data_IF_247094666493
#
_entry.id   IF_247094666493
#
_cell.length_a   1.000
_cell.length_b   1.000
_cell.length_c   1.000
_cell.angle_alpha   90.00
_cell.angle_beta   90.00
_cell.angle_gamma   90.00
#
_symmetry.space_group_name_H-M   'P 1'
#
loop_
_entity.id
_entity.type
_entity.pdbx_description
1 polymer ?
#
# COMPACT_ATOMS: atom_id res chain seq x y z
N UNK A 1 14.38 -17.38 21.01
CA UNK A 1 15.06 -17.62 19.90
C UNK A 1 14.32 -16.59 18.81
N UNK A 2 15.49 -15.54 18.87
CA UNK A 2 15.34 -14.70 17.27
C UNK A 2 15.37 -15.13 15.95
N UNK A 3 14.25 -15.67 15.57
CA UNK A 3 14.38 -16.29 14.00
C UNK A 3 15.23 -15.21 13.49
N UNK A 4 15.80 -15.67 12.77
CA UNK A 4 17.22 -15.59 12.28
C UNK A 4 16.59 -15.50 10.40
N UNK A 5 16.31 -14.39 9.72
CA UNK A 5 16.09 -14.20 8.69
C UNK A 5 16.87 -13.97 7.62
N UNK A 6 16.57 -14.30 6.15
CA UNK A 6 18.22 -14.07 5.34
C UNK A 6 18.14 -12.32 5.16
N UNK A 7 18.88 -12.08 4.81
CA UNK A 7 19.06 -11.02 4.38
C UNK A 7 19.04 -10.53 3.69
N UNK A 8 17.90 -9.74 2.72
CA UNK A 8 17.53 -9.56 2.04
C UNK A 8 18.33 -8.18 1.08
N UNK A 9 18.46 -7.98 0.13
CA UNK A 9 19.61 -7.25 -0.67
C UNK A 9 19.81 -5.64 -0.30
N UNK A 10 18.10 -5.29 0.14
CA UNK A 10 17.26 -3.88 0.11
C UNK A 10 18.45 -3.69 1.62
N UNK A 11 18.54 -4.68 2.31
CA UNK A 11 19.02 -4.58 3.74
C UNK A 11 20.31 -3.29 3.94
N UNK A 12 21.19 -3.49 2.79
CA UNK A 12 22.35 -3.00 2.67
C UNK A 12 22.19 -1.56 2.23
N UNK A 13 20.91 -0.87 2.00
CA UNK A 13 20.49 0.14 1.41
C UNK A 13 19.87 1.18 2.13
N UNK A 14 18.52 0.43 2.98
CA UNK A 14 17.57 0.95 3.64
C UNK A 14 17.40 0.52 4.79
N UNK A 15 18.42 -0.39 5.18
CA UNK A 15 18.18 -0.75 7.00
C UNK A 15 17.34 -2.41 7.01
N UNK A 16 17.31 -2.83 8.18
CA UNK A 16 16.76 -4.02 8.42
C UNK A 16 15.80 -4.27 8.33
N UNK A 17 14.81 -3.43 8.47
CA UNK A 17 13.11 -3.49 8.60
C UNK A 17 12.62 -3.37 7.18
N UNK A 18 13.52 -2.90 6.21
CA UNK A 18 13.41 -2.49 4.72
C UNK A 18 13.64 -3.79 4.61
N UNK A 19 14.59 -4.52 4.88
CA UNK A 19 15.17 -5.85 4.55
C UNK A 19 13.53 -7.30 5.13
N UNK A 20 13.32 -6.99 6.28
CA UNK A 20 12.28 -7.57 6.80
C UNK A 20 10.81 -7.84 6.05
N UNK A 21 10.57 -6.10 5.74
CA UNK A 21 9.12 -6.57 4.85
C UNK A 21 9.62 -6.82 3.39
N UNK A 22 10.54 -6.89 2.65
CA UNK A 22 11.01 -7.42 1.43
C UNK A 22 11.31 -8.98 1.61
N UNK A 23 11.92 -9.21 2.44
CA UNK A 23 11.36 -10.99 2.57
C UNK A 23 10.39 -11.24 2.58
N UNK A 24 8.65 -10.55 3.46
CA UNK A 24 8.06 -10.74 3.41
C UNK A 24 7.17 -10.96 2.24
N UNK A 25 7.40 -10.15 1.37
CA UNK A 25 6.91 -9.43 0.40
C UNK A 25 7.17 -10.50 -0.73
N UNK A 26 8.34 -11.26 -0.99
CA UNK A 26 9.21 -12.25 -1.73
C UNK A 26 8.78 -13.46 -1.80
N UNK A 27 7.95 -13.86 -0.38
CA UNK A 27 7.17 -14.91 0.00
C UNK A 27 6.10 -14.73 -0.41
N UNK A 28 5.22 -13.96 -0.06
CA UNK A 28 4.00 -13.64 -0.25
C UNK A 28 3.71 -13.55 -1.47
N UNK A 29 3.96 -12.66 -2.55
CA UNK A 29 3.39 -12.45 -3.63
C UNK A 29 3.13 -13.31 -4.70
N UNK A 30 4.47 -14.81 -4.61
CA UNK A 30 3.94 -16.18 -5.00
C UNK A 30 2.61 -16.59 -5.16
N UNK A 31 2.42 -16.47 -4.25
CA UNK A 31 0.84 -17.22 -3.74
C UNK A 31 -0.39 -16.63 -3.92
N UNK A 32 -0.35 -15.63 -4.02
CA UNK A 32 -1.62 -14.14 -4.43
C UNK A 32 -1.14 -14.05 -6.18
N UNK A 33 -0.16 -14.67 -6.81
CA UNK A 33 -0.05 -14.19 -8.11
C UNK A 33 -1.41 -15.29 -9.15
N UNK A 34 -1.84 -15.19 -9.77
CA UNK A 34 -2.97 -15.69 -10.35
C UNK A 34 -3.83 -16.13 -9.73
N UNK A 35 -4.29 -15.23 -8.88
CA UNK A 35 -5.48 -15.21 -8.35
C UNK A 35 -6.69 -14.65 -9.45
N UNK A 36 -7.44 -15.11 -9.37
CA UNK A 36 -9.07 -14.73 -10.56
C UNK A 36 -9.55 -14.02 -9.30
N UNK A 37 -10.73 -13.20 -9.84
CA UNK A 37 -11.61 -12.53 -9.09
C UNK A 37 -12.72 -12.60 -10.29
N UNK A 38 -14.55 -12.64 -9.96
CA UNK A 38 -14.97 -13.00 -10.32
C UNK A 38 -15.89 -11.80 -10.12
N UNK A 39 -16.64 -10.57 -10.71
CA UNK A 39 -17.48 -9.72 -10.42
C UNK A 39 -18.87 -10.33 -11.50
N UNK A 40 -19.82 -9.94 -10.59
CA UNK A 40 -21.44 -10.26 -11.35
C UNK A 40 -21.75 -8.98 -12.12
N UNK A 41 -22.02 -9.12 -13.00
CA UNK A 41 -23.06 -8.08 -13.75
C UNK A 41 -24.31 -7.52 -12.91
N UNK A 42 -24.19 -6.11 -12.76
CA UNK A 42 -25.51 -5.69 -12.22
C UNK A 42 -26.66 -6.09 -12.60
N UNK A 43 -27.20 -6.35 -13.71
CA UNK A 43 -28.54 -6.88 -14.29
C UNK A 43 -28.81 -8.34 -13.41
N UNK A 44 -27.78 -9.06 -13.62
CA UNK A 44 -27.74 -10.66 -12.68
C UNK A 44 -28.19 -10.64 -11.67
N UNK A 45 -27.18 -9.91 -10.77
CA UNK A 45 -27.24 -9.35 -9.48
C UNK A 45 -28.75 -8.80 -8.91
N UNK A 46 -29.04 -8.04 -9.44
CA UNK A 46 -30.52 -7.68 -9.58
C UNK A 46 -32.16 -8.86 -9.36
N UNK A 47 -31.15 -9.99 -10.35
CA UNK A 47 -32.47 -11.28 -9.93
C UNK A 47 -32.11 -11.65 -9.09
N UNK A 48 -31.49 -11.53 -8.16
CA UNK A 48 -31.28 -12.80 -6.92
C UNK A 48 -32.29 -12.05 -5.98
N UNK A 49 -32.87 -13.10 -4.94
CA UNK A 49 -33.23 -13.17 -3.80
C UNK A 49 -32.45 -12.32 -3.13
N UNK A 50 -32.88 -11.79 -1.79
CA UNK A 50 -32.35 -11.13 -0.96
C UNK A 50 -31.03 -11.96 -0.24
N UNK A 51 -31.01 -12.38 0.13
CA UNK A 51 -29.85 -13.81 0.81
C UNK A 51 -29.00 -13.85 -0.07
N UNK A 52 -29.20 -14.29 -1.38
CA UNK A 52 -28.27 -14.57 -2.65
C UNK A 52 -27.61 -13.12 -2.77
N UNK A 53 -28.31 -12.74 -3.28
CA UNK A 53 -27.76 -11.15 -3.55
C UNK A 53 -26.41 -10.38 -2.08
N UNK A 54 -27.29 -10.79 -0.73
CA UNK A 54 -25.88 -10.43 -0.12
C UNK A 54 -24.59 -11.86 0.21
N UNK A 55 -24.43 -12.71 -0.42
CA UNK A 55 -23.71 -13.94 -0.60
C UNK A 55 -23.25 -13.05 -1.75
N UNK A 56 -23.56 -12.32 -2.71
CA UNK A 56 -22.92 -12.23 -4.22
C UNK A 56 -21.65 -11.02 -3.50
N UNK A 57 -22.59 -9.94 -3.13
CA UNK A 57 -21.94 -8.44 -2.65
C UNK A 57 -20.53 -9.07 -1.46
N UNK A 58 -20.95 -9.53 -0.54
CA UNK A 58 -19.75 -9.99 0.91
C UNK A 58 -18.52 -10.75 -0.18
N UNK A 59 -19.17 -11.34 -0.90
CA UNK A 59 -18.03 -12.07 -1.71
C UNK A 59 -17.35 -11.38 -2.41
N UNK A 60 -17.73 -10.86 -3.19
CA UNK A 60 -17.30 -9.58 -3.64
C UNK A 60 -16.20 -8.15 -3.18
N UNK A 61 -17.14 -8.16 -2.29
CA UNK A 61 -16.07 -7.67 -0.99
C UNK A 61 -14.91 -7.94 -0.60
N UNK A 62 -15.15 -8.96 -0.24
CA UNK A 62 -13.76 -10.00 -0.11
C UNK A 62 -12.65 -9.87 -1.22
N UNK A 63 -12.90 -10.28 -2.34
CA UNK A 63 -12.11 -10.24 -3.71
C UNK A 63 -11.70 -9.24 -3.92
N UNK A 64 -12.32 -7.63 -3.46
CA UNK A 64 -11.92 -6.19 -3.71
C UNK A 64 -10.62 -6.06 -2.34
N UNK A 65 -11.37 -6.29 -1.72
CA UNK A 65 -9.92 -6.95 -0.07
C UNK A 65 -8.80 -7.10 0.22
N UNK A 66 -8.86 -8.93 -0.92
CA UNK A 66 -7.50 -9.34 -1.89
C UNK A 66 -7.22 -8.94 -2.26
N UNK A 67 -7.79 -8.46 -3.77
CA UNK A 67 -7.38 -8.00 -4.84
C UNK A 67 -6.82 -6.02 -4.37
N UNK A 68 -6.59 -5.71 -3.66
CA UNK A 68 -6.42 -4.57 -3.25
C UNK A 68 -5.02 -4.41 -1.81
N UNK A 69 -5.27 -5.33 -1.44
CA UNK A 69 -3.89 -5.81 -0.54
C UNK A 69 -3.10 -6.58 -1.83
N UNK A 70 -3.01 -6.98 -2.49
CA UNK A 70 -2.04 -7.96 -3.55
C UNK A 70 -1.66 -6.37 -4.40
N UNK A 71 -2.19 -6.02 -4.76
CA UNK A 71 -1.51 -4.72 -5.41
C UNK A 71 -1.67 -3.88 -4.31
N UNK A 72 -1.32 -3.45 -3.32
CA UNK A 72 -0.28 -2.47 -2.07
C UNK A 72 1.06 -3.74 -2.15
N UNK A 73 0.79 -4.68 -1.88
CA UNK A 73 2.19 -5.05 -1.75
C UNK A 73 2.92 -5.60 -2.90
N UNK A 74 2.79 -5.65 -4.43
CA UNK A 74 3.10 -5.60 -5.90
C UNK A 74 3.56 -4.25 -5.83
N UNK A 75 2.98 -2.99 -5.63
CA UNK A 75 3.53 -1.57 -5.49
C UNK A 75 4.52 -1.44 -4.64
N UNK A 76 4.64 -1.71 -3.66
CA UNK A 76 5.69 -1.38 -2.48
C UNK A 76 6.27 -2.39 -3.00
N UNK A 77 6.78 -3.52 -3.67
CA UNK A 77 8.05 -4.17 -3.87
C UNK A 77 8.48 -3.75 -5.13
N UNK A 78 7.57 -3.04 -5.87
CA UNK A 78 7.81 -2.48 -7.56
C UNK A 78 8.83 -1.22 -7.24
N UNK A 79 8.54 -0.69 -5.96
CA UNK A 79 9.20 1.22 -5.74
C UNK A 79 10.31 0.75 -5.26
N UNK A 80 10.37 -0.13 -4.02
CA UNK A 80 11.85 -0.51 -3.61
C UNK A 80 12.29 -1.33 -4.35
N UNK A 81 12.23 -2.13 -5.25
CA UNK A 81 13.01 -2.14 -6.25
C UNK A 81 14.08 -1.43 -6.93
N UNK A 82 12.99 -0.62 -7.30
CA UNK A 82 13.20 0.86 -8.46
C UNK A 82 14.01 1.43 -7.68
N UNK A 83 13.93 1.52 -6.66
CA UNK A 83 15.18 2.24 -5.39
C UNK A 83 16.17 2.06 -5.68
N UNK A 84 16.24 0.10 -5.32
CA UNK A 84 17.53 -0.51 -5.23
C UNK A 84 18.14 -0.14 -6.62
N UNK A 85 18.16 -0.87 -7.79
CA UNK A 85 18.20 -0.35 -8.46
C UNK A 85 19.05 1.02 -9.03
N UNK A 86 18.04 1.65 -8.86
CA UNK A 86 18.34 3.38 -9.48
C UNK A 86 19.31 3.84 -8.29
N UNK A 87 19.51 3.11 -6.89
CA UNK A 87 20.78 3.49 -6.15
C UNK A 87 22.16 3.28 -6.68
N UNK A 88 21.85 1.65 -6.96
CA UNK A 88 23.23 0.59 -7.89
C UNK A 88 23.70 1.51 -8.78
N UNK A 89 23.23 1.96 -9.56
CA UNK A 89 23.44 2.46 -11.07
C UNK A 89 23.72 4.27 -10.57
N UNK A 90 23.73 4.81 -9.22
CA UNK A 90 24.05 5.88 -9.01
C UNK A 90 22.79 6.88 -9.64
N UNK A 91 21.54 7.01 -9.81
CA UNK A 91 20.74 7.32 -11.12
C UNK A 91 20.03 8.08 -9.92
N UNK A 92 20.23 9.41 -9.22
CA UNK A 92 19.21 10.38 -8.58
C UNK A 92 17.77 10.56 -9.08
N UNK A 93 17.78 11.01 -10.37
CA UNK A 93 15.98 11.24 -10.37
C UNK A 93 15.30 9.79 -10.64
N UNK A 94 15.84 8.90 -10.92
CA UNK A 94 15.32 7.67 -11.06
C UNK A 94 14.94 7.08 -8.99
N UNK A 95 16.24 7.40 -8.61
CA UNK A 95 15.67 6.98 -7.10
C UNK A 95 14.92 7.79 -6.40
N UNK A 96 15.32 8.76 -6.52
CA UNK A 96 14.16 10.42 -5.89
C UNK A 96 12.64 10.05 -6.21
N UNK A 97 12.64 9.34 -7.84
CA UNK A 97 11.30 8.92 -8.45
C UNK A 97 10.34 7.71 -7.61
N UNK A 98 11.45 6.98 -7.48
CA UNK A 98 11.46 5.87 -6.84
C UNK A 98 10.57 5.81 -5.39
N UNK A 99 11.61 6.34 -4.54
CA UNK A 99 11.29 7.27 -3.19
C UNK A 99 9.80 8.06 -3.14
N UNK A 100 9.47 8.30 -4.41
CA UNK A 100 7.85 9.47 -4.15
C UNK A 100 7.11 8.49 -4.36
N UNK A 101 7.09 7.43 -5.20
CA UNK A 101 6.10 6.39 -5.58
C UNK A 101 6.09 5.56 -4.38
N UNK A 102 7.04 4.90 -3.51
CA UNK A 102 6.78 4.24 -2.47
C UNK A 102 5.99 5.11 -1.95
N UNK A 103 6.19 6.08 -0.85
CA UNK A 103 5.54 7.05 -0.61
C UNK A 103 3.96 7.44 -0.90
N UNK A 104 3.83 7.47 -1.92
CA UNK A 104 2.68 7.57 -2.56
C UNK A 104 1.30 6.69 -2.89
N UNK A 105 2.36 5.07 -2.97
CA UNK A 105 1.67 3.62 -2.55
C UNK A 105 1.24 4.04 -1.72
N UNK A 106 2.28 3.85 -0.05
CA UNK A 106 2.06 3.72 1.10
C UNK A 106 0.60 4.84 1.20
N UNK A 107 0.91 6.00 1.33
CA UNK A 107 -0.59 6.34 1.27
C UNK A 107 -1.66 6.49 0.99
N UNK A 108 -1.55 5.69 -0.54
CA UNK A 108 -2.60 5.41 -1.22
C UNK A 108 -3.41 3.76 -0.27
N UNK A 109 -2.32 3.21 -0.01
CA UNK A 109 -2.59 1.77 0.66
C UNK A 109 -3.28 2.07 2.10
N UNK A 110 -3.17 2.82 2.78
CA UNK A 110 -3.37 3.45 4.11
C UNK A 110 -4.51 4.13 3.93
N UNK A 111 -5.00 4.73 3.26
CA UNK A 111 -6.51 5.25 3.03
C UNK A 111 -7.23 4.41 2.66
N UNK A 112 -6.77 3.40 1.50
CA UNK A 112 -7.89 2.31 1.61
C UNK A 112 -7.83 1.29 2.13
N UNK A 113 -6.91 0.59 2.83
CA UNK A 113 -6.79 -0.54 3.35
C UNK A 113 -7.20 -0.54 4.97
N UNK A 114 -6.62 1.13 5.74
CA UNK A 114 -6.36 0.97 7.17
C UNK A 114 -7.92 0.38 7.92
N UNK A 115 -8.82 0.90 7.04
CA UNK A 115 -9.99 0.25 7.75
C UNK A 115 -10.44 -0.92 7.63
N UNK A 116 -9.99 -1.90 6.76
CA UNK A 116 -10.53 -3.04 5.71
C UNK A 116 -10.60 -4.06 7.40
N UNK A 117 -9.36 -4.28 8.05
CA UNK A 117 -9.05 -5.65 8.32
C UNK A 117 -10.04 -5.20 9.64
N UNK A 118 -10.28 -4.10 10.52
CA UNK A 118 -11.20 -4.16 11.67
C UNK A 118 -12.21 -4.06 11.14
N UNK A 119 -12.97 -3.38 9.99
CA UNK A 119 -14.19 -3.35 9.50
C UNK A 119 -14.75 -4.81 9.23
N UNK A 120 -13.97 -5.81 9.29
CA UNK A 120 -13.93 -7.48 8.34
C UNK A 120 -14.39 -7.98 9.92
N UNK A 121 -13.24 -7.68 10.68
CA UNK A 121 -13.03 -8.71 11.87
C UNK A 121 -14.52 -8.53 12.87
N UNK A 122 -14.80 -7.30 13.29
CA UNK A 122 -15.97 -6.75 13.72
C UNK A 122 -17.11 -7.37 13.41
N UNK A 123 -17.23 -7.38 12.30
CA UNK A 123 -18.43 -8.24 11.81
C UNK A 123 -18.42 -9.56 11.00
N UNK A 124 -17.61 -10.62 11.68
CA UNK A 124 -16.87 -11.57 10.69
C UNK A 124 -17.76 -12.81 11.00
N UNK A 125 -18.56 -12.88 11.89
CA UNK A 125 -19.52 -13.77 12.42
C UNK A 125 -20.64 -13.60 11.08
N UNK A 126 -21.30 -11.94 10.88
CA UNK A 126 -22.40 -11.75 9.37
C UNK A 126 -21.77 -12.22 8.01
N UNK A 127 -20.04 -11.88 8.08
CA UNK A 127 -19.31 -11.40 6.75
C UNK A 127 -19.68 -13.11 6.53
N UNK A 128 -19.47 -13.89 7.43
CA UNK A 128 -19.42 -15.52 7.26
C UNK A 128 -20.37 -15.94 6.94
N UNK A 129 -21.85 -15.52 7.66
CA UNK A 129 -22.89 -16.05 7.39
C UNK A 129 -23.70 -15.50 5.98
N UNK A 130 -22.93 -14.58 5.61
CA UNK A 130 -23.54 -13.91 4.58
C UNK A 130 -23.36 -14.64 3.17
N UNK A 131 -21.90 -14.82 3.30
CA UNK A 131 -20.81 -15.20 2.36
C UNK A 131 -21.50 -16.85 1.69
N UNK A 132 -21.89 -17.74 3.23
CA UNK A 132 -22.64 -18.79 3.25
C UNK A 132 -23.63 -18.81 2.97
N UNK A 133 -25.03 -17.42 2.53
CA UNK A 133 -25.97 -17.36 2.20
C UNK A 133 -26.78 -17.91 3.40
N UNK A 134 -26.79 -17.40 4.68
CA UNK A 134 -27.37 -17.90 5.84
C UNK A 134 -27.75 -16.71 6.10
N UNK A 135 -27.29 -15.64 5.97
CA UNK A 135 -27.82 -14.34 6.82
C UNK A 135 -28.78 -13.80 5.76
N UNK A 136 -29.83 -13.43 7.12
CA UNK A 136 -31.24 -12.50 6.81
C UNK A 136 -31.31 -12.06 8.42
N UNK A 137 -32.06 -10.39 8.60
CA UNK A 137 -31.94 -9.88 7.19
C UNK A 137 -30.04 -9.23 6.39
N UNK A 138 -30.43 -8.95 5.31
CA UNK A 138 -28.64 -8.78 4.73
C UNK A 138 -28.47 -7.82 4.58
N UNK A 139 -27.42 -7.42 5.00
CA UNK A 139 -26.56 -5.61 5.38
C UNK A 139 -25.47 -5.68 4.49
N UNK A 140 -24.74 -4.06 4.03
CA UNK A 140 -23.96 -4.15 3.18
C UNK A 140 -23.44 -3.18 4.32
N UNK A 141 -21.82 -2.62 3.88
CA UNK A 141 -21.25 -1.32 4.34
C UNK A 141 -20.62 -1.08 3.02
N UNK A 142 -21.37 0.42 2.90
CA UNK A 142 -20.97 1.16 1.85
C UNK A 142 -19.40 1.85 1.67
N UNK A 143 -19.49 2.29 2.87
CA UNK A 143 -17.77 2.98 3.06
C UNK A 143 -16.59 1.88 2.54
N UNK A 144 -16.67 0.60 3.10
CA UNK A 144 -15.52 0.05 2.52
C UNK A 144 -15.99 -0.50 1.34
N UNK A 145 -16.87 -0.78 0.64
CA UNK A 145 -16.75 -0.84 -0.57
C UNK A 145 -16.60 0.20 -1.70
N UNK A 146 -16.92 1.28 -0.95
CA UNK A 146 -16.46 2.64 -1.92
C UNK A 146 -14.91 2.31 -1.66
N UNK A 147 -14.35 2.32 -0.77
CA UNK A 147 -12.83 2.14 -0.44
C UNK A 147 -11.98 1.53 -1.66
N UNK A 148 -12.61 0.04 -0.84
CA UNK A 148 -12.05 -1.05 -2.40
C UNK A 148 -12.45 -0.77 -3.74
N UNK A 149 -13.22 -0.47 -4.19
CA UNK A 149 -13.97 0.26 -5.48
C UNK A 149 -12.41 1.30 -6.27
N UNK A 150 -12.89 2.45 -5.16
CA UNK A 150 -11.06 3.50 -5.05
C UNK A 150 -10.02 3.21 -5.43
N UNK A 151 -9.38 2.21 -5.01
CA UNK A 151 -8.15 1.49 -4.95
C UNK A 151 -8.04 0.88 -6.47
N UNK A 152 -9.31 0.06 -6.82
CA UNK A 152 -8.51 -0.65 -7.91
C UNK A 152 -9.53 -0.28 -9.31
N UNK A 153 -9.89 1.39 -9.13
CA UNK A 153 -10.51 1.43 -9.95
C UNK A 153 -10.42 2.95 -10.36
N UNK A 154 -10.04 4.06 -9.33
CA UNK A 154 -10.02 5.06 -9.22
C UNK A 154 -9.03 5.13 -10.58
N UNK A 155 -9.72 6.33 -11.10
CA UNK A 155 -8.87 7.50 -11.83
C UNK A 155 -9.00 8.63 -12.27
N UNK A 156 -8.15 9.43 -13.42
CA UNK A 156 -8.26 10.69 -13.83
C UNK A 156 -9.85 10.60 -14.69
N UNK A 157 -11.11 11.33 -14.64
CA UNK A 157 -12.33 11.17 -15.72
C UNK A 157 -11.95 12.06 -16.69
N UNK A 158 -12.31 11.41 -17.98
CA UNK A 158 -12.28 12.13 -19.06
C UNK A 158 -12.79 13.47 -19.28
N UNK A 159 -12.91 14.68 -20.33
CA UNK A 159 -13.67 15.68 -20.30
C UNK A 159 -14.96 15.29 -20.66
N UNK A 160 -16.18 15.74 -19.53
CA UNK A 160 -17.49 15.40 -19.81
C UNK A 160 -17.97 13.85 -19.74
N UNK A 161 -16.85 13.11 -18.83
CA UNK A 161 -17.29 12.46 -18.56
C UNK A 161 -18.35 11.87 -17.21
N UNK A 162 -19.60 10.82 -17.02
CA UNK A 162 -19.57 10.84 -15.58
C UNK A 162 -19.55 9.76 -15.17
N UNK A 163 -18.45 9.60 -14.27
CA UNK A 163 -18.71 8.20 -13.20
C UNK A 163 -18.27 8.47 -12.11
N UNK A 164 -18.93 7.23 -11.49
CA UNK A 164 -19.02 7.01 -9.63
C UNK A 164 -17.89 8.01 -9.08
N UNK A 165 -18.10 8.55 -7.77
CA UNK A 165 -17.09 9.62 -7.31
C UNK A 165 -15.51 8.50 -6.48
N UNK A 166 -16.19 7.08 -6.16
CA UNK A 166 -15.29 6.09 -5.94
C UNK A 166 -14.28 5.36 -7.37
N UNK A 167 -14.90 5.83 -8.43
CA UNK A 167 -13.95 6.11 -9.46
C UNK A 167 -12.93 7.36 -9.83
N UNK A 168 -13.14 8.22 -9.27
CA UNK A 168 -12.28 9.78 -9.67
C UNK A 168 -11.09 9.56 -8.33
N UNK A 169 -9.79 9.06 -9.13
CA UNK A 169 -8.69 9.53 -8.31
C UNK A 169 -8.58 10.69 -7.41
N UNK A 170 -7.92 10.64 -6.08
CA UNK A 170 -7.51 11.65 -5.39
C UNK A 170 -6.39 12.52 -5.96
N UNK A 171 -6.66 13.61 -5.56
CA UNK A 171 -5.50 14.50 -6.01
C UNK A 171 -4.15 13.83 -4.98
N UNK A 172 -2.82 14.24 -5.15
CA UNK A 172 -1.91 13.55 -4.56
C UNK A 172 -1.85 14.72 -3.31
N UNK A 173 -2.43 16.18 -3.76
CA UNK A 173 -2.28 16.90 -2.11
C UNK A 173 -3.52 16.30 -1.35
N UNK A 174 -4.32 15.30 -1.25
CA UNK A 174 -5.04 15.22 -0.39
C UNK A 174 -4.85 14.06 0.57
N UNK A 175 -3.81 13.09 -0.34
CA UNK A 175 -3.31 11.78 0.65
C UNK A 175 -1.96 12.51 0.89
N UNK A 176 -1.26 13.87 0.39
CA UNK A 176 -0.24 14.27 1.39
C UNK A 176 -1.25 14.92 2.54
N UNK A 177 -2.14 15.70 2.25
CA UNK A 177 -3.07 16.37 3.56
C UNK A 177 -3.10 15.43 4.66
N UNK A 178 -3.41 13.98 4.72
CA UNK A 178 -3.85 13.10 5.25
C UNK A 178 -2.85 12.97 6.00
N UNK A 179 -1.83 12.66 5.45
CA UNK A 179 -0.04 11.91 5.86
C UNK A 179 1.04 13.21 6.19
N UNK A 180 0.41 14.01 6.22
CA UNK A 180 0.81 15.72 7.35
C UNK A 180 0.20 15.75 8.47
N UNK A 181 -0.68 14.74 8.58
CA UNK A 181 -1.58 14.37 9.89
C UNK A 181 -1.03 13.38 10.46
N UNK A 182 -0.55 12.51 9.99
CA UNK A 182 -0.30 11.06 10.81
C UNK A 182 0.96 11.30 10.99
N UNK A 183 1.94 11.18 9.96
CA UNK A 183 3.79 11.27 9.61
C UNK A 183 4.37 12.60 8.96
N UNK A 184 4.20 13.81 9.95
CA UNK A 184 5.23 15.08 9.62
C UNK A 184 6.49 14.32 8.69
N UNK A 185 7.07 13.60 9.00
CA UNK A 185 8.73 13.22 8.65
C UNK A 185 8.20 13.14 7.27
N UNK A 186 7.51 11.90 7.41
CA UNK A 186 7.28 11.36 5.66
C UNK A 186 7.22 12.55 4.77
N UNK A 187 5.80 13.21 4.95
CA UNK A 187 5.59 14.15 4.25
C UNK A 187 6.80 15.36 3.77
N UNK A 188 7.90 15.65 4.96
CA UNK A 188 9.16 16.40 4.72
C UNK A 188 9.99 15.80 3.72
N UNK A 189 10.15 14.29 3.84
CA UNK A 189 10.68 13.70 2.95
C UNK A 189 10.21 13.79 1.37
N UNK A 190 8.95 13.07 1.20
CA UNK A 190 7.92 13.50 0.23
C UNK A 190 8.03 14.83 -0.28
N UNK A 191 8.40 16.53 0.14
CA UNK A 191 8.54 17.43 -0.44
C UNK A 191 9.84 17.82 -1.30
N UNK A 192 10.83 17.37 -0.32
CA UNK A 192 12.34 17.31 -0.92
C UNK A 192 12.58 16.64 -2.35
N UNK A 193 11.92 15.04 -1.91
CA UNK A 193 11.56 14.48 -3.28
C UNK A 193 10.74 14.23 -4.66
N UNK A 194 9.71 15.53 -3.84
CA UNK A 194 8.93 16.49 -5.25
C UNK A 194 9.66 17.56 -5.83
N UNK A 195 10.52 18.18 -4.77
CA UNK A 195 11.19 19.71 -5.64
C UNK A 195 12.38 19.05 -6.21
N UNK A 196 13.07 17.73 -6.25
CA UNK A 196 13.96 17.31 -6.79
C UNK A 196 13.77 16.29 -8.31
N UNK A 197 12.27 16.05 -8.18
CA UNK A 197 12.03 14.92 -9.56
C UNK A 197 10.79 16.03 -10.78
N UNK A 198 10.72 17.83 -9.93
CA UNK A 198 10.01 18.23 -11.19
C UNK A 198 10.67 19.48 -11.66
N UNK A 199 10.90 19.57 -12.86
CA UNK A 199 11.64 20.62 -13.12
C UNK A 199 11.92 21.94 -12.82
N UNK A 200 12.88 22.28 -12.00
CA UNK A 200 13.22 23.21 -11.14
C UNK A 200 14.51 23.21 -10.69
N UNK A 201 14.86 24.36 -10.30
CA UNK A 201 16.36 24.72 -9.86
C UNK A 201 16.73 23.75 -9.38
N UNK A 202 16.50 23.09 -8.04
CA UNK A 202 16.86 22.21 -7.18
C UNK A 202 17.36 20.73 -7.95
N UNK A 203 16.96 20.38 -9.21
CA UNK A 203 16.88 19.17 -10.12
C UNK A 203 18.08 19.49 -10.84
N UNK A 204 18.50 20.67 -11.14
CA UNK A 204 19.80 20.87 -11.47
C UNK A 204 20.86 21.62 -11.20
N UNK A 205 20.84 21.57 -10.19
CA UNK A 205 21.50 21.86 -9.33
C UNK A 205 22.19 21.04 -8.42
N UNK A 206 21.38 19.88 -8.60
CA UNK A 206 22.08 18.06 -8.60
C UNK A 206 23.04 18.16 -8.88
N UNK A 207 23.30 19.05 -10.11
CA UNK A 207 24.53 18.30 -11.01
C UNK A 207 25.42 19.75 -10.52
N UNK A 208 25.27 20.83 -9.59
CA UNK A 208 26.00 21.70 -10.20
C UNK A 208 26.72 21.93 -8.96
N UNK A 209 28.18 22.85 -8.93
CA UNK A 209 28.79 23.38 -7.93
C UNK A 209 28.89 24.92 -7.97
N UNK A 210 28.22 25.46 -6.91
CA UNK A 210 28.60 26.72 -6.36
C UNK A 210 30.09 26.91 -5.99
N UNK A 211 30.93 27.63 -7.06
CA UNK A 211 32.27 27.93 -6.74
C UNK A 211 32.62 29.24 -6.05
N UNK A 212 31.18 30.37 -5.91
CA UNK A 212 31.10 31.52 -5.14
C UNK A 212 29.79 31.20 -4.25
N UNK A 213 29.93 31.91 -2.83
CA UNK A 213 28.97 31.90 -1.73
C UNK A 213 27.68 32.25 -2.28
N UNK A 214 27.42 33.02 -3.24
CA UNK A 214 26.03 33.90 -4.12
C UNK A 214 26.03 32.93 -5.20
N UNK A 215 26.50 31.93 -5.43
CA UNK A 215 26.34 31.25 -6.77
C UNK A 215 26.31 32.39 -8.02
N UNK A 216 26.85 32.93 -8.14
CA UNK A 216 26.95 34.03 -9.14
C UNK A 216 27.85 32.98 -10.29
N UNK A 217 28.73 32.31 -10.01
CA UNK A 217 29.25 31.02 -10.85
C UNK A 217 29.31 29.76 -10.20
N UNK A 218 28.71 28.90 -11.14
CA UNK A 218 28.67 27.50 -10.84
C UNK A 218 29.23 26.79 -11.84
N UNK A 219 29.59 25.54 -11.39
CA UNK A 219 30.40 24.43 -12.43
C UNK A 219 29.83 23.39 -12.32
N UNK A 220 29.43 22.64 -13.90
CA UNK A 220 28.74 21.51 -14.13
C UNK A 220 29.83 20.81 -13.08
N UNK A 221 29.17 19.71 -12.29
CA UNK A 221 29.97 18.88 -11.59
C UNK A 221 28.94 17.40 -11.41
N UNK A 222 28.50 16.77 -12.24
CA UNK A 222 27.87 15.31 -11.98
C UNK A 222 28.19 14.56 -11.31
N UNK A 223 29.69 14.09 -10.62
CA UNK A 223 29.98 13.81 -9.29
C UNK A 223 29.45 14.00 -8.07
N UNK A 224 28.40 15.39 -8.09
CA UNK A 224 27.91 15.98 -6.93
C UNK A 224 26.49 15.21 -7.05
N UNK A 225 25.96 14.70 -7.88
CA UNK A 225 24.94 13.70 -7.81
C UNK A 225 25.09 12.36 -6.73
N UNK A 226 26.40 12.14 -6.70
CA UNK A 226 26.21 10.58 -5.65
C UNK A 226 25.92 11.71 -3.99
N UNK A 227 27.01 12.57 -3.71
CA UNK A 227 26.28 13.20 -2.78
C UNK A 227 24.64 13.50 -2.50
N UNK A 228 23.53 14.15 -3.51
CA UNK A 228 22.45 13.93 -3.52
C UNK A 228 22.02 12.65 -3.13
N UNK A 229 22.10 11.95 -3.50
CA UNK A 229 21.69 10.45 -3.95
C UNK A 229 21.78 10.41 -2.39
N UNK A 230 22.99 10.12 -1.70
CA UNK A 230 23.26 9.59 -0.51
C UNK A 230 22.20 10.43 0.85
N UNK A 231 21.79 11.66 0.33
CA UNK A 231 20.78 12.62 1.07
C UNK A 231 19.57 12.13 0.61
N UNK A 232 19.03 12.02 -0.47
CA UNK A 232 17.64 10.96 -0.92
C UNK A 232 18.17 9.63 -0.12
N UNK A 233 18.41 8.73 -0.65
CA UNK A 233 18.89 7.27 0.50
C UNK A 233 18.95 7.80 2.11
N UNK A 234 19.61 8.68 2.90
CA UNK A 234 19.77 8.50 4.08
C UNK A 234 17.81 9.24 4.33
N UNK A 235 17.57 10.21 4.09
CA UNK A 235 15.65 10.81 4.16
C UNK A 235 15.65 9.56 4.21
N UNK A 236 15.09 8.31 2.99
CA UNK A 236 14.05 7.59 3.11
C UNK A 236 14.24 6.41 3.97
N UNK A 237 15.76 6.49 4.04
CA UNK A 237 15.91 5.02 5.35
C UNK A 237 15.36 5.47 6.35
N UNK A 238 15.48 6.59 7.11
CA UNK A 238 15.19 7.05 8.02
C UNK A 238 13.61 7.40 8.36
N UNK A 239 12.84 7.04 7.53
CA UNK A 239 11.24 7.27 7.53
C UNK A 239 10.89 5.64 6.82
N UNK A 240 12.05 4.64 6.41
CA UNK A 240 11.12 3.48 5.55
C UNK A 240 10.26 3.22 6.49
N UNK A 241 10.87 2.52 7.79
CA UNK A 241 9.34 1.72 8.44
C UNK A 241 8.40 2.39 8.74
N UNK A 242 8.04 3.74 9.19
CA UNK A 242 6.85 4.12 9.02
C UNK A 242 6.22 3.59 7.27
N UNK A 243 6.99 4.39 6.31
CA UNK A 243 6.10 4.28 5.21
C UNK A 243 5.57 2.65 4.66
N UNK A 244 6.61 2.12 5.22
CA UNK A 244 6.22 0.21 5.24
C UNK A 244 4.80 0.46 5.90
N UNK A 245 5.15 0.27 7.15
CA UNK A 245 3.92 0.54 8.40
C UNK A 245 2.80 0.64 7.59
N UNK A 246 2.83 2.16 6.78
CA UNK A 246 1.42 2.31 6.54
C UNK A 246 1.08 1.56 5.05
N UNK A 247 1.69 1.19 4.27
CA UNK A 247 1.56 1.12 2.89
C UNK A 247 1.60 -1.06 3.34
N UNK A 248 1.61 -1.53 3.97
CA UNK A 248 1.97 -2.59 4.35
C UNK A 248 0.93 -3.78 5.45
N UNK A 249 1.07 -3.01 6.40
CA UNK A 249 0.62 -3.46 8.17
C UNK A 249 -1.24 -3.85 7.94
N UNK A 250 -1.91 -2.60 6.75
CA UNK A 250 -3.27 -3.23 6.56
C UNK A 250 -3.26 -4.17 5.25
N UNK A 251 -2.79 -4.03 4.76
CA UNK A 251 -2.86 -4.88 3.38
C UNK A 251 -2.38 -6.51 3.82
N UNK A 252 -1.33 -7.01 5.06
CA UNK A 252 -0.81 -7.92 5.53
C UNK A 252 -1.75 -8.68 6.38
N UNK A 253 -2.75 -7.52 7.30
CA UNK A 253 -3.32 -7.59 8.30
C UNK A 253 -4.93 -8.10 7.44
N UNK A 254 -5.30 -7.54 6.39
CA UNK A 254 -5.95 -8.35 5.34
C UNK A 254 -6.43 -9.70 5.26
N UNK A 255 -5.29 -9.63 4.40
CA UNK A 255 -4.60 -11.37 3.83
C UNK A 255 -4.75 -12.24 5.15
N UNK A 256 -4.00 -12.20 6.53
CA UNK A 256 -4.11 -12.81 7.26
C UNK A 256 -5.56 -13.62 8.14
N UNK A 257 -6.49 -12.12 8.15
CA UNK A 257 -8.03 -12.34 7.86
C UNK A 257 -8.87 -12.75 6.91
N UNK A 258 -8.42 -12.96 5.85
CA UNK A 258 -8.89 -13.49 5.20
C UNK A 258 -9.23 -15.26 4.88
N UNK A 259 -7.73 -15.67 5.65
CA UNK A 259 -7.68 -17.13 6.06
C UNK A 259 -8.84 -17.79 6.97
N UNK A 260 -9.38 -16.47 7.83
CA UNK A 260 -10.16 -16.97 8.56
C UNK A 260 -11.53 -17.11 8.05
N UNK A 261 -11.73 -16.79 7.11
CA UNK A 261 -13.21 -16.49 6.30
C UNK A 261 -13.57 -17.53 5.32
N UNK A 262 -14.80 -18.34 4.85
CA UNK A 262 -14.80 -19.17 3.99
C UNK A 262 -14.52 -19.01 2.74
N UNK A 263 -14.08 -18.07 2.53
CA UNK A 263 -13.65 -17.48 1.08
C UNK A 263 -12.01 -18.41 0.75
N UNK A 264 -11.77 -20.06 0.39
CA UNK A 264 -10.35 -20.74 0.36
C UNK A 264 -10.10 -19.96 -0.44
N UNK A 265 -10.48 -19.71 -1.78
CA UNK A 265 -9.42 -19.60 -3.06
C UNK A 265 -8.81 -17.82 -2.67
N UNK A 266 -8.96 -17.40 -1.63
CA UNK A 266 -8.33 -16.13 -1.25
C UNK A 266 -7.58 -16.47 -0.24
N UNK A 267 -7.30 -17.30 0.19
CA UNK A 267 -6.09 -18.17 1.54
C UNK A 267 -5.09 -17.79 0.79
N UNK A 268 -4.12 -16.98 1.87
CA UNK A 268 -2.79 -16.79 1.71
C UNK A 268 -1.81 -17.62 2.74
N UNK A 269 -2.04 -19.20 2.70
CA UNK A 269 -1.19 -19.67 3.60
C UNK A 269 0.21 -19.68 4.41
N UNK A 270 1.11 -18.59 3.64
CA UNK A 270 1.99 -18.38 4.41
C UNK A 270 1.92 -16.85 5.51
N UNK A 271 0.59 -16.18 4.83
CA UNK A 271 0.30 -15.08 6.18
C UNK A 271 0.33 -15.74 7.41
N UNK A 272 -0.16 -17.14 7.37
CA UNK A 272 -0.18 -17.49 9.02
C UNK A 272 1.31 -17.70 9.70
N UNK A 273 2.36 -17.79 9.12
CA UNK A 273 3.52 -18.18 9.32
C UNK A 273 4.38 -16.52 10.01
N UNK A 274 3.45 -15.54 9.22
CA UNK A 274 4.23 -13.88 9.43
C UNK A 274 3.64 -13.59 11.24
N UNK A 275 4.35 -12.95 11.68
CA UNK A 275 4.10 -13.18 12.94
C UNK A 275 4.10 -11.62 13.17
N UNK A 276 2.55 -11.26 13.71
CA UNK A 276 1.84 -9.76 13.92
C UNK A 276 1.47 -9.13 14.81
N UNK A 277 2.29 -10.13 16.48
CA UNK A 277 2.16 -10.25 17.67
C UNK A 277 2.11 -8.60 18.19
N UNK A 278 3.74 -8.03 17.39
CA UNK A 278 3.80 -6.36 18.22
C UNK A 278 3.27 -5.69 16.80
N UNK A 279 1.95 -5.69 16.04
CA UNK A 279 1.17 -4.49 15.51
C UNK A 279 -0.07 -4.40 16.24
N UNK A 280 -0.07 -3.17 16.79
CA UNK A 280 -1.33 -3.03 17.84
C UNK A 280 -2.81 -3.22 16.87
N UNK A 281 -2.79 -2.56 15.96
CA UNK A 281 -3.84 -2.55 14.67
C UNK A 281 -4.01 -4.12 14.68
N UNK A 282 -3.73 -4.86 14.78
CA UNK A 282 -4.09 -6.52 14.73
C UNK A 282 -4.28 -7.07 15.54
N UNK A 283 -3.68 -6.36 16.86
CA UNK A 283 -4.17 -6.90 17.90
C UNK A 283 -5.48 -6.80 18.35
N UNK A 284 -5.91 -5.46 18.11
CA UNK A 284 -7.66 -4.98 17.71
C UNK A 284 -8.32 -6.04 16.95
N UNK A 285 -8.06 -6.69 16.04
CA UNK A 285 -8.43 -7.86 15.48
C UNK A 285 -8.47 -8.90 15.87
N UNK A 286 -7.78 -9.22 16.41
CA UNK A 286 -7.59 -10.73 16.75
C UNK A 286 -8.55 -10.59 18.41
N UNK A 287 -8.90 -9.52 18.75
CA UNK A 287 -9.69 -9.65 19.96
C UNK A 287 -11.41 -9.84 19.17
N UNK A 288 -11.48 -9.56 18.47
CA UNK A 288 -12.99 -9.81 17.60
C UNK A 288 -12.78 -11.14 17.30
N UNK A 289 -11.87 -11.54 16.50
CA UNK A 289 -11.83 -12.73 16.40
C UNK A 289 -12.10 -14.22 17.47
N UNK A 290 -11.56 -13.79 18.39
CA UNK A 290 -11.36 -14.91 19.73
C UNK A 290 -12.68 -14.59 20.71
N UNK A 291 -13.48 -13.86 21.14
CA UNK A 291 -14.65 -13.14 21.61
C UNK A 291 -15.82 -14.34 20.56
N UNK A 292 -15.70 -14.88 19.94
CA UNK A 292 -16.62 -15.59 18.98
C UNK A 292 -15.89 -17.31 18.97
N UNK A 293 -14.91 -17.33 19.33
CA UNK A 293 -14.31 -19.34 19.44
C UNK A 293 -14.65 -19.83 20.63
#
# INVERSE_FOLDING_TARGET
MMRSFPIHPVTQILGKEAGLFAYHLDRLLPEVNGTQYDFEGSHEFAKRPPHEMNRVYWTEVLFRSHWAAAGAMVRTQRWLSGFRQSHMHSNLLAAAACARGLIEAAADADYTLALVPLTLAQDHVRVRAAVEGRLLPPFVCPELEERLIHFTHARKPEKGESIPRSHIALQVGEYRARLDQVEPKVSECYRVLCDLTHPGASSVLSYAEALTSDAASVRFAVESEATHLEEVRASLESNISTILMLGLNPALATLKLLNALPVVRLHTPAMDQVDMSEIPSWQKVLAFLVEVA
#
